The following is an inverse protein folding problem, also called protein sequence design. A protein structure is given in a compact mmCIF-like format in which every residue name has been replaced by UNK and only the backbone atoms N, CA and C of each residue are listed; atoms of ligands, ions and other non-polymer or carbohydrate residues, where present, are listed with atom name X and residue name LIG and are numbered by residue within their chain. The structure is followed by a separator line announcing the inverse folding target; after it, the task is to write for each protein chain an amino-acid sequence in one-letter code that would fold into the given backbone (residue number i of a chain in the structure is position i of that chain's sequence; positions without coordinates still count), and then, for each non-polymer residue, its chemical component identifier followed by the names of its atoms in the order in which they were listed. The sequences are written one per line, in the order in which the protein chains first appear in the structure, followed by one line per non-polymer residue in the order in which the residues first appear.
data_IF_633024393779
#
_entry.id   IF_633024393779
#
_cell.length_a   1.000
_cell.length_b   1.000
_cell.length_c   1.000
_cell.angle_alpha   90.00
_cell.angle_beta   90.00
_cell.angle_gamma   90.00
#
_symmetry.space_group_name_H-M   'P 1'
#
loop_
_entity.id
_entity.type
_entity.pdbx_description
1 polymer ?
#
# COMPACT_ATOMS: atom_id res chain seq x y z
N UNK A 1 9.12 -3.31 -2.08
CA UNK A 1 9.79 -4.64 -0.82
C UNK A 1 11.54 -4.29 -0.99
N UNK A 2 11.87 -4.08 -2.10
CA UNK A 2 13.49 -3.40 -2.64
C UNK A 2 13.93 -2.50 -1.37
N UNK A 3 13.26 -1.18 -1.20
CA UNK A 3 13.25 -0.07 -0.71
C UNK A 3 13.19 -0.74 0.97
N UNK A 4 12.73 -1.56 1.81
CA UNK A 4 12.12 -1.93 3.06
C UNK A 4 13.54 -2.92 3.14
N UNK A 5 13.56 -4.16 2.64
CA UNK A 5 14.95 -4.33 2.33
C UNK A 5 16.21 -3.97 2.19
N UNK A 6 16.13 -2.74 1.41
CA UNK A 6 17.43 -1.95 1.63
C UNK A 6 17.43 -0.92 3.42
N UNK A 7 16.53 -0.30 3.84
CA UNK A 7 16.26 -0.03 5.06
C UNK A 7 16.37 -0.52 6.26
N UNK A 8 15.94 -2.36 6.04
CA UNK A 8 16.04 -2.84 7.00
C UNK A 8 17.55 -3.30 7.30
N UNK A 9 18.12 -3.53 6.09
CA UNK A 9 19.37 -4.03 5.98
C UNK A 9 20.78 -2.65 6.21
N UNK A 10 20.43 -1.59 5.96
CA UNK A 10 20.66 -0.55 6.63
C UNK A 10 20.85 -0.23 7.98
N UNK A 11 19.95 -1.02 8.78
CA UNK A 11 19.82 -0.84 10.34
C UNK A 11 20.47 -1.77 10.88
N UNK A 12 20.93 -2.82 10.05
CA UNK A 12 21.71 -4.08 10.68
C UNK A 12 22.80 -4.38 10.01
N UNK A 13 23.18 -3.29 9.49
CA UNK A 13 24.79 -3.06 9.04
C UNK A 13 25.35 -2.16 9.64
N UNK A 14 25.16 -0.92 10.54
CA UNK A 14 25.69 -0.39 11.00
C UNK A 14 26.72 -0.95 12.32
N UNK A 15 27.54 -1.94 12.16
CA UNK A 15 28.92 -2.50 12.52
C UNK A 15 30.16 -2.82 11.49
N UNK A 16 30.56 -2.07 11.36
CA UNK A 16 32.14 -3.04 10.93
C UNK A 16 32.34 -2.24 9.60
N UNK A 17 33.25 -1.90 8.56
CA UNK A 17 33.96 -2.40 7.83
C UNK A 17 33.54 -1.55 6.79
N UNK A 18 35.05 -0.24 5.92
CA UNK A 18 35.36 0.14 4.68
C UNK A 18 35.17 -1.08 3.79
N UNK A 19 34.55 -0.76 2.65
CA UNK A 19 35.17 -1.41 1.12
C UNK A 19 34.63 -0.40 0.23
N UNK A 20 36.15 0.15 -0.64
CA UNK A 20 36.31 0.93 -2.10
C UNK A 20 35.62 -0.02 -2.77
N UNK A 21 34.72 0.40 -3.86
CA UNK A 21 34.46 -0.47 -5.10
C UNK A 21 34.36 0.77 -6.19
N UNK A 22 35.01 0.23 -7.23
CA UNK A 22 35.31 1.41 -8.06
C UNK A 22 34.31 0.53 -9.41
N UNK A 23 33.40 1.93 -9.60
CA UNK A 23 32.31 1.24 -11.02
C UNK A 23 32.94 1.85 -11.67
N UNK A 24 32.84 1.42 -13.23
CA UNK A 24 33.13 1.44 -14.79
C UNK A 24 31.57 1.77 -14.86
N UNK A 25 31.61 3.17 -15.32
CA UNK A 25 30.42 3.55 -16.13
C UNK A 25 29.92 2.57 -17.36
N UNK A 26 29.25 2.03 -17.96
CA UNK A 26 28.77 1.80 -19.47
C UNK A 26 27.76 2.79 -19.71
N UNK A 27 27.46 3.46 -20.35
CA UNK A 27 26.02 4.11 -20.80
C UNK A 27 25.61 3.24 -21.63
N UNK A 28 24.47 2.66 -21.68
CA UNK A 28 23.38 2.62 -23.06
C UNK A 28 22.50 3.07 -23.05
N UNK A 29 22.46 3.61 -24.09
CA UNK A 29 21.31 4.69 -24.65
C UNK A 29 19.90 3.79 -24.59
N UNK A 30 19.43 4.03 -23.22
CA UNK A 30 17.73 3.43 -23.21
C UNK A 30 17.00 4.86 -24.00
N UNK A 31 16.28 4.36 -25.14
CA UNK A 31 15.36 4.96 -25.78
C UNK A 31 13.93 4.72 -24.81
N UNK A 32 13.38 5.13 -23.76
CA UNK A 32 12.28 4.52 -23.59
C UNK A 32 10.97 5.29 -23.91
N UNK A 33 10.72 4.86 -24.85
CA UNK A 33 9.24 5.19 -25.48
C UNK A 33 8.12 4.24 -24.27
N UNK A 34 8.32 5.02 -23.40
CA UNK A 34 7.28 4.54 -22.21
C UNK A 34 5.72 4.62 -22.14
N UNK A 35 5.11 3.71 -23.31
CA UNK A 35 3.43 3.61 -23.32
C UNK A 35 3.06 3.08 -21.52
N UNK A 36 3.20 3.83 -21.01
CA UNK A 36 2.69 3.52 -19.15
C UNK A 36 0.88 3.09 -19.93
N UNK A 37 0.60 2.21 -19.72
CA UNK A 37 -0.41 1.86 -19.62
C UNK A 37 -1.32 2.54 -18.40
N UNK A 38 -2.16 3.84 -18.56
CA UNK A 38 -2.34 4.03 -17.61
C UNK A 38 -3.14 3.60 -16.22
N UNK A 39 -2.45 3.03 -15.31
CA UNK A 39 -3.15 1.88 -14.18
C UNK A 39 -3.54 3.35 -13.31
N UNK A 40 -5.02 3.32 -13.28
CA UNK A 40 -5.56 4.40 -12.74
C UNK A 40 -6.13 3.46 -11.25
N UNK A 41 -5.81 4.02 -10.08
CA UNK A 41 -6.10 3.67 -8.66
C UNK A 41 -7.21 3.17 -8.69
N UNK A 42 -7.57 1.92 -8.06
CA UNK A 42 -9.13 1.30 -7.98
C UNK A 42 -9.88 1.95 -7.02
N UNK A 43 -11.18 2.02 -7.25
CA UNK A 43 -11.97 2.24 -6.38
C UNK A 43 -12.66 0.89 -5.49
N UNK A 44 -13.53 1.45 -3.94
CA UNK A 44 -14.29 0.01 -3.78
C UNK A 44 -15.09 1.48 -2.56
N UNK A 45 -16.08 0.36 -2.19
CA UNK A 45 -17.58 1.03 -1.30
C UNK A 45 -17.42 0.64 -0.10
N UNK A 46 -17.28 0.53 1.34
CA UNK A 46 -17.08 -0.28 2.28
C UNK A 46 -18.92 0.30 2.63
N UNK A 47 -19.44 -0.54 3.16
CA UNK A 47 -21.01 -0.03 3.91
C UNK A 47 -21.00 -0.72 5.16
N UNK A 48 -21.69 0.08 5.94
CA UNK A 48 -21.97 0.51 7.26
C UNK A 48 -22.65 -1.44 7.40
N UNK A 49 -22.00 -2.12 8.50
CA UNK A 49 -23.12 -3.29 8.77
C UNK A 49 -24.48 -3.03 9.40
N UNK A 50 -25.42 -3.89 9.51
CA UNK A 50 -26.55 -3.36 10.32
C UNK A 50 -26.56 -4.84 11.51
N UNK A 51 -25.53 -5.93 11.18
CA UNK A 51 -25.35 -6.79 12.83
C UNK A 51 -23.61 -6.42 13.32
N UNK A 52 -23.87 -7.27 14.30
CA UNK A 52 -22.57 -6.96 14.69
C UNK A 52 -21.38 -8.65 13.97
N UNK A 53 -20.22 -7.98 13.77
CA UNK A 53 -19.31 -8.77 13.06
C UNK A 53 -18.86 -10.04 13.99
N UNK A 54 -18.89 -10.99 14.39
CA UNK A 54 -17.76 -12.00 14.43
C UNK A 54 -16.37 -12.61 13.79
N UNK A 55 -15.39 -11.92 14.55
CA UNK A 55 -14.23 -12.48 13.94
C UNK A 55 -13.51 -13.75 14.18
N UNK A 56 -13.99 -14.36 13.53
CA UNK A 56 -13.96 -16.07 13.42
C UNK A 56 -13.05 -16.65 12.37
N UNK A 57 -12.80 -15.79 11.42
CA UNK A 57 -12.22 -16.16 10.01
C UNK A 57 -13.37 -16.69 8.84
N UNK A 58 -14.89 -16.57 8.72
CA UNK A 58 -15.59 -16.60 8.47
C UNK A 58 -16.77 -15.88 7.92
N UNK A 59 -17.00 -15.40 6.27
CA UNK A 59 -17.66 -14.62 6.08
C UNK A 59 -19.09 -14.31 6.33
N UNK A 60 -19.85 -15.28 7.06
CA UNK A 60 -21.51 -16.01 7.40
C UNK A 60 -22.05 -14.67 7.79
N UNK A 61 -22.07 -13.66 8.40
CA UNK A 61 -23.06 -12.69 8.33
C UNK A 61 -23.49 -12.25 7.21
N UNK A 62 -24.87 -11.60 7.38
CA UNK A 62 -25.56 -11.38 6.02
C UNK A 62 -25.22 -10.09 5.39
N UNK A 63 -24.42 -9.24 6.16
CA UNK A 63 -23.89 -7.83 5.66
C UNK A 63 -22.36 -8.70 5.08
N UNK A 64 -22.14 -9.69 5.13
CA UNK A 64 -20.81 -9.92 4.23
C UNK A 64 -21.39 -10.19 3.44
N UNK A 65 -22.36 -11.45 3.01
CA UNK A 65 -23.05 -11.79 1.78
C UNK A 65 -23.95 -10.25 0.60
N UNK A 66 -23.96 -9.65 1.53
CA UNK A 66 -24.91 -8.50 0.38
C UNK A 66 -23.50 -7.62 -0.11
N UNK A 67 -22.21 -7.03 0.81
CA UNK A 67 -20.84 -6.75 0.25
C UNK A 67 -20.06 -7.46 -0.57
N UNK A 68 -19.89 -6.86 -1.47
CA UNK A 68 -19.24 -6.97 -3.14
C UNK A 68 -17.74 -7.18 -2.52
N UNK A 69 -17.46 -8.41 -3.22
CA UNK A 69 -15.36 -8.67 -3.22
C UNK A 69 -14.94 -7.48 -4.08
N UNK A 70 -13.98 -7.02 -4.10
CA UNK A 70 -13.02 -6.39 -4.65
C UNK A 70 -12.74 -7.60 -5.76
N UNK A 71 -12.29 -7.32 -7.24
CA UNK A 71 -11.36 -7.75 -8.36
C UNK A 71 -10.22 -8.61 -7.64
N UNK A 72 -10.14 -9.68 -8.31
CA UNK A 72 -9.18 -10.47 -7.72
C UNK A 72 -7.59 -9.43 -8.10
N UNK A 73 -6.87 -9.91 -7.18
CA UNK A 73 -5.57 -9.20 -7.54
C UNK A 73 -5.27 -9.70 -8.11
N UNK A 74 -3.66 -8.61 -8.87
CA UNK A 74 -3.21 -8.46 -10.25
C UNK A 74 -1.33 -8.36 -9.23
N UNK A 75 -0.88 -8.40 -10.55
CA UNK A 75 1.04 -8.17 -9.93
C UNK A 75 0.97 -6.71 -9.70
N UNK A 76 1.76 -6.23 -8.61
CA UNK A 76 2.00 -5.33 -8.04
C UNK A 76 2.16 -3.84 -9.89
N UNK A 77 3.29 -4.62 -10.51
CA UNK A 77 3.39 -3.78 -11.81
C UNK A 77 2.19 -3.42 -12.91
N UNK A 78 0.52 -4.09 -12.67
CA UNK A 78 -0.21 -4.08 -13.01
C UNK A 78 -0.94 -4.84 -14.27
N UNK A 79 0.59 -5.66 -14.62
CA UNK A 79 0.15 -6.27 -16.02
C UNK A 79 0.90 -8.02 -15.82
N UNK A 80 0.62 -8.39 -15.03
CA UNK A 80 0.22 -10.04 -15.04
C UNK A 80 -0.57 -10.48 -14.03
N UNK A 81 -1.66 -11.92 -14.24
CA UNK A 81 -2.50 -12.23 -13.62
C UNK A 81 -1.68 -13.21 -12.74
N UNK A 82 -1.73 -13.10 -11.49
CA UNK A 82 -1.21 -14.19 -10.15
C UNK A 82 -2.17 -15.21 -10.74
N UNK A 83 -1.09 -16.50 -10.48
CA UNK A 83 -1.50 -17.97 -10.30
C UNK A 83 -2.69 -18.39 -9.40
N UNK A 84 -2.67 -17.87 -8.39
CA UNK A 84 -4.11 -17.59 -7.43
C UNK A 84 -4.85 -16.58 -6.94
N UNK A 85 -6.01 -16.67 -6.74
CA UNK A 85 -6.90 -15.45 -6.65
C UNK A 85 -6.64 -14.92 -5.64
N UNK A 86 -6.71 -13.52 -4.78
CA UNK A 86 -7.02 -12.71 -3.57
C UNK A 86 -8.30 -11.77 -3.82
N UNK A 87 -8.90 -12.21 -3.28
CA UNK A 87 -9.93 -11.10 -3.12
C UNK A 87 -10.06 -10.75 -1.81
N UNK A 88 -10.68 -9.05 -1.44
CA UNK A 88 -11.17 -8.98 -0.24
C UNK A 88 -12.81 -8.33 -0.34
N UNK A 89 -13.04 -8.28 1.09
CA UNK A 89 -14.66 -7.46 1.38
C UNK A 89 -14.80 -6.44 2.58
N UNK A 90 -15.51 -5.54 2.23
CA UNK A 90 -14.73 -4.18 3.55
C UNK A 90 -16.09 -4.45 3.85
N UNK A 91 -16.60 -3.87 5.43
CA UNK A 91 -17.61 -3.15 5.79
C UNK A 91 -17.13 -2.15 7.17
N UNK A 92 -17.96 -1.53 7.61
CA UNK A 92 -17.75 -0.32 8.72
C UNK A 92 -18.84 -0.66 9.63
N UNK A 93 -18.24 0.11 10.76
CA UNK A 93 -19.32 0.42 12.15
C UNK A 93 -18.88 1.22 12.49
N UNK A 94 -19.55 1.31 14.26
CA UNK A 94 -18.90 2.69 14.61
C UNK A 94 -18.06 2.80 15.32
N UNK A 95 -17.51 1.44 15.40
CA UNK A 95 -16.18 1.02 16.27
C UNK A 95 -14.68 0.79 15.88
N UNK A 96 -15.30 0.17 14.45
CA UNK A 96 -13.88 -1.01 13.37
C UNK A 96 -14.60 -0.66 12.02
N UNK A 97 -13.12 -0.98 11.43
CA UNK A 97 -13.52 -0.88 9.80
C UNK A 97 -13.26 -2.17 10.17
N UNK A 98 -13.75 -3.48 9.08
CA UNK A 98 -14.04 -4.28 8.48
C UNK A 98 -13.51 -4.95 7.62
N UNK A 99 -12.49 -6.07 7.45
CA UNK A 99 -11.65 -6.63 6.18
C UNK A 99 -11.92 -8.11 6.37
N UNK A 100 -12.88 -8.70 5.40
CA UNK A 100 -12.51 -10.47 5.11
C UNK A 100 -11.90 -11.04 3.82
N UNK A 101 -10.76 -11.50 4.11
CA UNK A 101 -10.03 -11.46 2.21
C UNK A 101 -9.68 -13.26 2.18
N UNK A 102 -10.54 -13.25 1.39
CA UNK A 102 -10.79 -15.02 0.54
C UNK A 102 -9.26 -15.18 -0.40
N UNK A 103 -8.57 -16.23 0.41
CA UNK A 103 -6.93 -16.56 -0.41
C UNK A 103 -6.87 -18.04 -0.67
N UNK A 104 -6.74 -18.02 -2.27
CA UNK A 104 -6.69 -19.18 -3.10
C UNK A 104 -5.18 -19.89 -2.78
N UNK A 105 -5.08 -20.80 -2.15
CA UNK A 105 -3.13 -21.47 -1.99
C UNK A 105 -3.76 -23.07 -1.63
N UNK A 106 -3.19 -23.84 -2.66
CA UNK A 106 -2.94 -25.57 -2.35
C UNK A 106 -2.00 -25.68 -1.70
N UNK A 107 -1.09 -24.76 -1.36
CA UNK A 107 -0.25 -24.99 -0.34
C UNK A 107 -0.07 -24.38 1.16
N UNK A 108 -1.03 -24.36 1.89
CA UNK A 108 -1.48 -23.80 3.52
C UNK A 108 0.35 -24.12 3.98
N UNK A 109 0.98 -22.90 4.33
CA UNK A 109 2.33 -23.23 4.85
C UNK A 109 2.91 -22.15 5.99
N UNK A 110 3.15 -21.89 6.94
CA UNK A 110 4.01 -20.91 8.03
C UNK A 110 4.81 -21.60 9.20
N UNK A 111 5.47 -20.63 9.27
CA UNK A 111 6.21 -20.96 10.65
C UNK A 111 6.69 -20.07 11.78
N UNK A 112 6.46 -18.82 11.02
CA UNK A 112 6.30 -17.53 12.51
C UNK A 112 5.16 -17.44 13.15
N UNK A 113 5.62 -17.53 14.45
CA UNK A 113 4.55 -17.26 15.19
C UNK A 113 4.62 -16.17 16.16
N UNK A 114 5.59 -15.99 16.38
CA UNK A 114 5.77 -14.64 17.05
C UNK A 114 5.54 -13.07 16.62
N UNK A 115 4.78 -12.58 17.31
CA UNK A 115 4.24 -10.97 17.08
C UNK A 115 5.34 -10.01 16.41
N UNK A 116 5.03 -9.54 15.70
CA UNK A 116 6.10 -8.29 15.23
C UNK A 116 7.23 -8.85 15.00
N UNK A 117 7.28 -10.26 14.54
CA UNK A 117 8.56 -10.65 13.73
C UNK A 117 8.63 -9.95 12.23
N UNK A 118 9.17 -9.96 11.38
CA UNK A 118 9.15 -10.05 9.94
C UNK A 118 8.34 -10.95 9.47
N UNK A 119 7.35 -10.92 8.93
CA UNK A 119 6.08 -11.75 8.84
C UNK A 119 6.24 -12.13 7.10
N UNK A 120 5.97 -11.49 6.23
CA UNK A 120 6.33 -11.44 4.59
C UNK A 120 7.61 -12.95 4.49
N UNK A 121 8.39 -13.36 5.14
CA UNK A 121 9.04 -14.49 4.84
C UNK A 121 8.17 -15.85 4.95
N UNK A 122 7.38 -15.88 5.62
CA UNK A 122 6.08 -16.66 5.28
C UNK A 122 4.81 -15.68 3.89
N UNK A 123 4.12 -16.52 3.62
CA UNK A 123 3.13 -16.47 2.87
C UNK A 123 2.15 -15.44 3.74
N UNK A 124 1.65 -14.34 3.19
CA UNK A 124 0.74 -13.20 4.32
C UNK A 124 -0.15 -12.71 3.50
N UNK A 125 -1.24 -11.59 4.21
CA UNK A 125 -1.82 -10.80 3.68
C UNK A 125 -1.80 -9.33 4.00
N UNK A 126 -1.30 -8.26 3.78
CA UNK A 126 -1.02 -6.82 3.94
C UNK A 126 -1.90 -6.04 3.36
N UNK A 127 -2.44 -5.12 4.45
CA UNK A 127 -3.27 -4.52 5.00
C UNK A 127 -2.70 -2.81 4.94
N UNK A 128 -2.31 -1.95 3.93
CA UNK A 128 -2.18 -0.71 3.57
C UNK A 128 -3.09 0.68 4.30
N UNK A 129 -3.08 1.54 4.53
CA UNK A 129 -4.08 2.71 5.10
C UNK A 129 -3.40 3.89 5.26
N UNK A 130 -3.79 4.90 4.82
CA UNK A 130 -3.34 6.36 4.81
C UNK A 130 -5.12 6.85 5.01
N UNK A 131 -5.19 6.94 6.39
CA UNK A 131 -6.66 7.98 6.88
C UNK A 131 -7.07 8.97 6.29
N UNK A 132 -5.65 9.92 5.67
CA UNK A 132 -6.17 11.39 5.70
C UNK A 132 -5.59 11.75 4.02
N UNK A 133 -5.30 10.88 3.31
CA UNK A 133 -4.66 10.84 2.04
C UNK A 133 -3.53 12.27 1.88
N UNK A 134 -2.78 12.22 2.87
CA UNK A 134 -1.25 13.08 2.95
C UNK A 134 -0.11 12.10 2.75
N UNK A 135 -0.09 10.92 2.03
CA UNK A 135 0.62 10.06 2.28
C UNK A 135 2.10 9.72 3.74
N UNK A 136 1.59 10.51 4.60
CA UNK A 136 2.35 10.54 5.99
C UNK A 136 1.21 10.13 7.18
N UNK A 137 1.97 8.92 7.98
CA UNK A 137 1.56 8.66 8.97
C UNK A 137 0.29 7.93 9.04
N UNK A 138 0.97 6.83 7.75
CA UNK A 138 0.41 5.59 7.36
C UNK A 138 0.23 4.33 8.02
N UNK A 139 -0.35 2.93 7.82
CA UNK A 139 -0.14 2.29 8.85
C UNK A 139 -0.25 0.61 7.54
N UNK A 140 1.12 -0.17 8.42
CA UNK A 140 0.66 -1.39 7.65
C UNK A 140 0.35 -2.59 8.57
N UNK A 141 -0.48 -3.52 8.33
CA UNK A 141 -0.95 -4.61 8.77
C UNK A 141 -0.01 -5.84 8.16
N UNK A 142 0.41 -6.71 8.64
CA UNK A 142 1.12 -8.06 7.81
C UNK A 142 0.18 -9.51 8.70
N UNK A 143 -0.12 -9.93 8.10
CA UNK A 143 -0.79 -11.63 8.72
C UNK A 143 -0.73 -12.64 8.10
N UNK A 144 0.01 -13.74 8.31
CA UNK A 144 -0.04 -14.86 7.72
C UNK A 144 -1.00 -15.85 7.84
N UNK A 145 -0.90 -16.71 7.40
CA UNK A 145 -2.11 -18.27 7.52
C UNK A 145 -1.66 -18.64 9.40
N UNK A 146 -0.92 -18.70 10.18
CA UNK A 146 -0.79 -18.78 11.57
C UNK A 146 -1.53 -17.59 12.13
N UNK A 147 -2.26 -16.97 11.74
CA UNK A 147 -2.89 -15.69 12.45
C UNK A 147 -1.31 -15.05 13.48
N UNK A 148 -0.10 -14.84 12.40
CA UNK A 148 0.43 -13.94 13.58
C UNK A 148 0.52 -12.59 12.45
N UNK A 149 0.44 -11.38 13.56
CA UNK A 149 0.60 -10.36 12.98
C UNK A 149 1.69 -9.48 13.34
N UNK A 150 2.03 -8.87 11.98
CA UNK A 150 2.99 -7.59 12.16
C UNK A 150 2.56 -6.12 11.78
N UNK A 151 2.66 -5.64 12.65
CA UNK A 151 1.93 -3.92 12.24
C UNK A 151 2.92 -3.29 12.40
N UNK A 152 2.76 -1.60 11.55
CA UNK A 152 3.50 -0.65 11.72
C UNK A 152 3.16 0.57 11.30
N UNK A 153 4.03 1.38 12.01
CA UNK A 153 3.33 3.41 12.06
C UNK A 153 4.51 3.56 11.41
N UNK A 154 4.17 4.75 9.97
CA UNK A 154 4.97 4.72 9.03
C UNK A 154 4.99 6.30 9.13
N UNK A 155 5.37 6.97 9.65
CA UNK A 155 5.25 8.72 9.73
C UNK A 155 5.73 9.36 8.20
N UNK A 156 6.62 8.71 7.80
CA UNK A 156 6.81 9.31 6.04
C UNK A 156 7.34 8.17 5.07
N UNK A 157 6.85 8.24 3.96
CA UNK A 157 7.25 6.79 3.26
C UNK A 157 8.85 6.92 3.12
N UNK A 158 9.09 5.65 3.12
CA UNK A 158 11.08 4.79 2.73
C UNK A 158 11.49 5.82 2.29
N UNK A 159 10.69 6.18 0.91
CA UNK A 159 11.43 7.43 0.07
C UNK A 159 12.19 8.26 0.84
N UNK A 160 11.84 8.94 1.66
CA UNK A 160 12.36 9.75 2.65
C UNK A 160 13.42 9.45 3.92
N UNK A 161 13.99 8.08 3.63
CA UNK A 161 14.48 7.46 4.64
C UNK A 161 14.19 7.62 6.61
N UNK A 162 13.05 7.85 6.89
CA UNK A 162 11.94 7.75 7.93
C UNK A 162 12.59 6.37 8.85
N UNK A 163 12.68 6.53 9.70
CA UNK A 163 12.35 5.06 10.90
C UNK A 163 11.29 4.78 10.96
N UNK A 164 11.05 3.64 10.47
CA UNK A 164 10.03 2.78 10.49
C UNK A 164 9.59 2.78 12.39
N UNK A 165 8.35 2.67 12.51
CA UNK A 165 7.87 2.37 14.12
C UNK A 165 7.75 1.28 14.37
N UNK A 166 8.48 0.20 14.24
CA UNK A 166 8.20 -1.33 14.79
C UNK A 166 7.52 -1.47 16.22
N UNK A 167 7.93 -0.70 17.27
CA UNK A 167 7.08 -0.83 18.42
C UNK A 167 5.82 -0.26 19.01
N UNK A 168 5.37 -0.01 17.98
CA UNK A 168 3.68 0.44 17.85
C UNK A 168 2.84 -0.56 17.71
N UNK A 169 2.02 -0.60 18.38
CA UNK A 169 0.78 -1.20 17.99
C UNK A 169 -0.43 -1.08 18.06
N UNK A 170 -1.11 -1.78 17.32
CA UNK A 170 -2.67 -1.18 16.74
C UNK A 170 -3.53 -1.70 17.91
N UNK A 171 -3.79 -1.41 19.27
CA UNK A 171 -4.59 -1.48 20.01
C UNK A 171 -5.74 -2.26 20.16
N UNK A 172 -6.67 -3.22 20.66
CA UNK A 172 -7.62 -3.62 19.88
C UNK A 172 -7.89 -4.30 18.42
N UNK A 173 -6.75 -4.78 17.75
CA UNK A 173 -7.26 -4.88 16.73
C UNK A 173 -7.34 -6.66 16.74
N UNK A 174 -8.02 -7.18 15.71
CA UNK A 174 -8.72 -8.79 16.07
C UNK A 174 -8.63 -8.81 14.89
N UNK A 175 -7.97 -10.48 14.91
CA UNK A 175 -8.12 -11.11 13.14
C UNK A 175 -8.48 -12.67 14.19
N UNK A 176 -8.54 -13.11 12.61
CA UNK A 176 -9.04 -14.71 12.82
C UNK A 176 -8.75 -15.44 11.69
N UNK A 177 -8.07 -16.57 11.80
CA UNK A 177 -7.40 -17.25 10.08
C UNK A 177 -8.58 -18.40 9.73
N UNK A 178 -9.34 -18.93 8.96
CA UNK A 178 -9.87 -19.93 8.69
C UNK A 178 -9.25 -20.76 7.48
N UNK A 179 -8.80 -21.78 7.78
CA UNK A 179 -8.08 -22.65 6.77
C UNK A 179 -8.91 -23.42 6.00
N UNK A 180 -9.01 -23.60 4.79
CA UNK A 180 -10.31 -25.06 4.06
C UNK A 180 -8.70 -25.67 3.46
N UNK A 181 -8.80 -26.37 4.43
CA UNK A 181 -7.32 -27.49 3.89
C UNK A 181 -6.69 -28.02 5.46
N UNK A 182 -5.80 -28.45 5.50
CA UNK A 182 -4.75 -28.59 6.46
C UNK A 182 -3.92 -27.29 6.75
N UNK A 183 -2.99 -27.17 7.48
CA UNK A 183 -1.53 -26.35 7.66
C UNK A 183 -0.43 -27.08 7.49
N UNK A 184 0.50 -26.65 7.19
CA UNK A 184 2.02 -27.40 7.14
C UNK A 184 2.16 -29.06 6.82
N UNK A 185 0.98 -29.63 6.07
CA UNK A 185 0.85 -30.66 5.62
C UNK A 185 1.02 -30.59 3.88
N UNK A 186 2.68 -31.22 3.84
CA UNK A 186 3.24 -31.07 2.23
C UNK A 186 2.82 -32.89 1.42
N UNK A 187 1.77 -32.85 2.14
CA UNK A 187 1.34 -34.77 1.25
C UNK A 187 -0.37 -34.36 0.48
N UNK A 188 -0.90 -33.12 0.97
CA UNK A 188 -2.00 -33.10 0.41
C UNK A 188 -2.31 -31.25 -0.45
N UNK A 189 -3.48 -31.19 -1.06
CA UNK A 189 -3.48 -29.84 -1.58
C UNK A 189 -5.06 -29.05 -0.89
N UNK A 190 -4.85 -28.30 -0.58
CA UNK A 190 -5.86 -27.26 0.18
C UNK A 190 -6.53 -26.53 -1.12
N UNK A 191 -7.20 -26.01 -0.42
CA UNK A 191 -8.41 -24.90 -1.10
C UNK A 191 -7.45 -23.36 -0.68
N UNK A 192 -7.52 -23.04 0.09
CA UNK A 192 -7.01 -21.75 0.60
C UNK A 192 -6.90 -21.75 1.96
N UNK A 193 -7.04 -20.19 2.26
CA UNK A 193 -7.40 -19.77 3.49
C UNK A 193 -8.03 -18.61 3.39
N UNK A 194 -8.58 -17.96 4.71
CA UNK A 194 -9.36 -16.64 4.53
C UNK A 194 -8.67 -16.14 6.16
N UNK A 195 -8.82 -14.75 6.03
CA UNK A 195 -8.64 -13.99 7.03
C UNK A 195 -9.93 -13.23 7.26
N UNK A 196 -10.22 -12.94 8.79
CA UNK A 196 -11.15 -11.94 9.03
C UNK A 196 -10.78 -11.11 10.13
N UNK A 197 -10.95 -9.56 9.92
CA UNK A 197 -10.05 -8.14 10.66
C UNK A 197 -11.05 -7.43 11.45
N UNK A 198 -10.87 -7.41 11.89
CA UNK A 198 -11.79 -5.94 13.03
C UNK A 198 -10.45 -4.84 13.53
N UNK A 199 -10.39 -3.74 12.69
CA UNK A 199 -9.46 -2.94 13.18
C UNK A 199 -10.54 -1.12 14.16
N UNK A 200 -10.00 -1.37 15.17
CA UNK A 200 -10.74 -0.34 16.02
C UNK A 200 -10.41 1.07 15.15
N UNK A 201 -11.61 1.81 15.11
CA UNK A 201 -11.04 3.34 14.84
C UNK A 201 -10.16 4.21 15.74
N UNK A 202 -10.29 3.80 16.69
CA UNK A 202 -9.23 4.55 17.54
C UNK A 202 -7.77 4.30 17.45
N UNK A 203 -7.01 3.45 16.86
CA UNK A 203 -5.77 3.05 16.21
C UNK A 203 -5.50 4.15 15.43
N UNK A 204 -6.27 4.71 14.65
CA UNK A 204 -6.28 6.00 13.84
C UNK A 204 -5.58 7.22 14.47
N UNK A 205 -6.34 7.59 15.82
CA UNK A 205 -6.52 8.50 15.99
C UNK A 205 -5.24 9.40 16.13
N UNK A 206 -4.87 10.75 15.87
CA UNK A 206 -3.85 10.97 16.03
C UNK A 206 -4.22 12.26 17.33
N UNK A 207 -5.17 12.39 17.61
CA UNK A 207 -5.31 13.08 19.07
C UNK A 207 -6.77 12.66 19.69
N UNK A 208 -7.03 12.86 21.32
CA UNK A 208 -8.02 12.39 22.23
C UNK A 208 -9.23 12.81 21.52
N UNK A 209 -9.15 13.78 21.30
CA UNK A 209 -10.82 14.56 20.92
C UNK A 209 -10.69 13.68 19.70
N UNK A 210 -10.29 13.56 18.52
CA UNK A 210 -10.56 13.45 16.92
C UNK A 210 -11.61 11.92 17.08
N UNK A 211 -12.56 12.52 16.22
CA UNK A 211 -13.35 11.54 15.58
C UNK A 211 -12.72 11.10 13.94
N UNK A 212 -12.28 10.13 14.20
CA UNK A 212 -12.06 10.08 12.56
C UNK A 212 -12.83 8.77 11.98
N UNK A 213 -13.88 8.32 12.19
CA UNK A 213 -14.82 7.50 11.55
C UNK A 213 -15.06 8.10 10.61
N UNK A 214 -14.94 7.05 8.95
CA UNK A 214 -14.89 8.20 7.93
C UNK A 214 -15.87 8.13 7.32
N UNK A 215 -17.41 8.59 7.74
CA UNK A 215 -18.59 8.18 7.31
C UNK A 215 -18.60 9.09 6.10
N UNK A 216 -18.99 9.04 5.11
CA UNK A 216 -19.05 9.80 4.13
C UNK A 216 -18.27 9.99 3.32
N UNK A 217 -16.60 9.38 3.71
CA UNK A 217 -15.28 9.70 2.88
C UNK A 217 -14.81 8.95 2.48
N UNK A 218 -13.65 8.70 1.94
CA UNK A 218 -13.04 7.96 1.44
C UNK A 218 -11.30 7.95 2.45
N UNK A 219 -10.54 6.70 2.33
CA UNK A 219 -9.40 6.58 2.58
C UNK A 219 -8.40 6.39 1.22
N UNK A 220 -7.39 6.24 1.49
CA UNK A 220 -6.14 5.86 0.38
C UNK A 220 -5.74 3.87 1.35
N UNK A 221 -6.38 3.01 0.66
CA UNK A 221 -6.27 1.61 0.64
C UNK A 221 -5.56 0.84 -0.15
N UNK A 222 -4.56 0.24 -0.18
CA UNK A 222 -4.69 -1.39 -0.42
C UNK A 222 -4.03 -2.44 0.07
N UNK A 223 -3.87 -3.46 -0.66
CA UNK A 223 -3.65 -5.06 -0.02
C UNK A 223 -2.79 -5.65 -0.94
N UNK A 224 -2.15 -6.22 -0.39
CA UNK A 224 -0.98 -7.19 -0.72
C UNK A 224 -1.45 -8.50 0.09
N UNK A 225 -0.65 -9.58 -1.23
CA UNK A 225 -0.37 -11.24 -0.81
C UNK A 225 1.12 -10.91 -1.14
N UNK A 226 2.31 -10.91 0.11
CA UNK A 226 3.53 -11.71 -0.53
C UNK A 226 3.06 -13.23 -0.50
N UNK A 227 4.08 -13.81 -1.73
CA UNK A 227 3.92 -15.00 -2.23
C UNK A 227 5.28 -15.58 -2.40
N UNK A 228 5.48 -16.82 -2.33
CA UNK A 228 6.79 -17.22 -2.09
C UNK A 228 6.47 -18.86 -3.37
N UNK A 229 7.16 -18.97 -3.71
CA UNK A 229 7.57 -20.18 -4.03
C UNK A 229 8.39 -21.17 -3.33
N UNK A 230 7.74 -22.28 -3.12
CA UNK A 230 8.43 -23.29 -1.76
C UNK A 230 9.20 -24.41 -2.66
N UNK A 231 9.79 -25.19 -2.13
CA UNK A 231 10.11 -26.61 -1.83
C UNK A 231 9.94 -27.62 -0.57
N UNK A 232 9.77 -28.56 -0.84
CA UNK A 232 9.37 -29.33 0.37
C UNK A 232 10.77 -30.37 0.43
N UNK A 233 11.06 -30.18 1.70
CA UNK A 233 12.36 -31.31 2.33
C UNK A 233 12.13 -32.09 3.43
N UNK A 234 11.69 -33.44 3.48
CA UNK A 234 11.50 -34.08 4.61
C UNK A 234 9.55 -34.21 4.84
N UNK A 235 9.36 -33.96 3.66
CA UNK A 235 7.67 -33.49 4.38
C UNK A 235 7.59 -31.64 5.04
N UNK A 236 8.55 -30.91 4.96
CA UNK A 236 8.29 -29.54 5.36
C UNK A 236 8.54 -28.78 4.39
N UNK A 237 7.81 -27.45 4.55
CA UNK A 237 7.81 -26.48 3.32
C UNK A 237 9.36 -25.45 3.85
N UNK A 238 9.75 -25.07 2.60
CA UNK A 238 11.01 -24.05 2.61
C UNK A 238 10.71 -23.09 1.67
N UNK A 239 11.00 -21.82 1.56
CA UNK A 239 11.17 -20.77 0.17
C UNK A 239 12.18 -21.38 -0.30
N UNK A 240 11.87 -21.41 -1.73
CA UNK A 240 12.66 -22.01 -2.68
C UNK A 240 14.02 -21.23 -2.76
N UNK A 241 15.13 -21.63 -3.31
CA UNK A 241 16.09 -21.35 -3.85
C UNK A 241 16.54 -21.15 -5.18
N UNK A 242 17.18 -20.74 -5.82
CA UNK A 242 17.65 -20.65 -6.88
C UNK A 242 18.86 -21.85 -7.06
N UNK A 243 19.63 -21.66 -8.52
CA UNK A 243 20.96 -22.94 -8.17
C UNK A 243 22.32 -22.46 -7.53
N UNK A 244 22.02 -21.19 -7.07
CA UNK A 244 23.49 -20.62 -6.30
C UNK A 244 22.77 -20.36 -4.95
N UNK A 245 21.95 -21.28 -4.73
CA UNK A 245 21.42 -20.95 -3.42
C UNK A 245 21.04 -20.15 -2.87
N UNK A 246 20.47 -18.69 -3.18
CA UNK A 246 19.70 -17.30 -2.97
C UNK A 246 18.46 -17.93 -2.73
N UNK A 247 17.89 -17.51 -2.02
CA UNK A 247 15.73 -17.10 -2.23
C UNK A 247 15.41 -16.87 -3.20
N UNK A 248 14.93 -17.34 -4.43
CA UNK A 248 13.88 -16.95 -5.69
C UNK A 248 13.35 -15.46 -4.74
N UNK A 249 12.75 -14.29 -5.54
CA UNK A 249 11.88 -13.17 -5.40
C UNK A 249 10.78 -14.01 -4.85
N UNK A 250 10.34 -12.89 -4.12
CA UNK A 250 8.83 -12.91 -3.64
C UNK A 250 7.93 -12.66 -4.38
N UNK A 251 6.40 -12.57 -4.93
CA UNK A 251 5.56 -12.17 -5.44
C UNK A 251 4.97 -11.25 -4.84
N UNK A 252 4.33 -9.65 -5.61
CA UNK A 252 3.45 -9.09 -4.82
C UNK A 252 2.39 -8.90 -5.56
N UNK A 253 1.54 -9.85 -4.95
CA UNK A 253 0.12 -9.16 -5.81
C UNK A 253 -0.95 -8.48 -4.99
N UNK A 254 -1.33 -7.63 -5.42
CA UNK A 254 -2.33 -6.40 -5.24
C UNK A 254 -3.79 -6.19 -5.45
N UNK A 255 -4.53 -5.47 -4.87
CA UNK A 255 -6.08 -5.14 -5.21
C UNK A 255 -5.38 -4.28 -5.93
N UNK A 256 -5.02 -2.55 -5.81
CA UNK A 256 -4.76 -2.23 -7.07
C UNK A 256 -3.07 -1.75 -7.49
N UNK A 257 -3.00 -1.81 -8.84
CA UNK A 257 -1.85 -2.21 -9.47
C UNK A 257 -0.91 -0.73 -9.19
N UNK A 258 0.30 -0.84 -8.75
CA UNK A 258 1.00 0.47 -8.03
C UNK A 258 1.97 1.25 -9.50
N UNK A 259 2.07 -0.07 -10.72
CA UNK A 259 3.14 0.35 -11.45
C UNK A 259 4.40 0.05 -11.39
N UNK A 260 5.11 -0.14 -10.17
CA UNK A 260 6.38 -0.35 -9.73
C UNK A 260 6.25 -1.27 -8.40
N UNK A 261 7.47 -1.93 -8.37
CA UNK A 261 7.71 -2.67 -7.10
C UNK A 261 7.67 -2.00 -6.02
N UNK A 262 7.22 -1.42 -5.36
CA UNK A 262 6.88 -0.53 -4.07
C UNK A 262 5.61 0.05 -3.94
N UNK A 263 5.10 -0.60 -2.57
CA UNK A 263 4.08 -0.53 -2.12
C UNK A 263 4.18 0.23 -1.41
N UNK A 264 5.13 1.62 -0.86
CA UNK A 264 5.11 2.32 -0.28
C UNK A 264 4.95 3.89 -1.00
N UNK A 265 4.07 3.42 -1.54
CA UNK A 265 3.82 5.09 -2.29
C UNK A 265 1.75 4.42 -1.87
N UNK A 266 2.02 5.74 -1.06
CA UNK A 266 0.21 5.81 -0.51
C UNK A 266 -0.65 6.38 -1.37
N UNK A 267 0.11 7.41 -2.39
CA UNK A 267 -0.17 8.35 -3.33
C UNK A 267 -1.00 7.39 -4.20
N UNK A 268 -1.03 6.00 -4.44
CA UNK A 268 -0.81 5.16 -5.85
C UNK A 268 -2.15 3.53 -5.11
N UNK A 269 -2.51 4.13 -4.31
CA UNK A 269 -3.12 3.31 -3.56
C UNK A 269 -5.07 3.14 -3.88
N UNK A 270 -5.40 2.00 -3.98
CA UNK A 270 -7.09 2.48 -3.70
C UNK A 270 -7.54 3.44 -3.14
N UNK A 271 -8.79 3.57 -3.37
CA UNK A 271 -9.97 4.19 -2.61
C UNK A 271 -10.76 3.87 -2.15
N UNK A 272 -11.06 3.46 -0.99
CA UNK A 272 -12.20 3.04 -0.21
C UNK A 272 -13.04 4.12 0.43
N UNK A 273 -14.55 4.17 0.00
CA UNK A 273 -15.06 5.30 0.37
C UNK A 273 -16.08 4.49 1.37
N UNK A 274 -16.32 4.88 2.82
CA UNK A 274 -17.38 4.34 3.62
C UNK A 274 -18.70 5.44 3.97
N UNK A 275 -19.41 4.43 2.95
CA UNK A 275 -20.82 4.47 2.93
C UNK A 275 -21.45 4.63 4.35
N UNK A 276 -22.69 5.89 4.57
CA UNK A 276 -23.42 5.68 5.60
C UNK A 276 -24.55 4.35 5.41
N UNK A 277 -24.29 3.84 4.04
CA UNK A 277 -25.29 3.11 3.52
C UNK A 277 -25.24 1.67 4.21
N UNK A 278 -26.57 0.86 4.36
CA UNK A 278 -26.16 -0.36 5.35
C UNK A 278 -25.84 -1.36 3.81
N UNK A 279 -24.99 -2.42 4.04
CA UNK A 279 -24.76 -3.02 3.45
C UNK A 279 -25.94 -3.99 2.38
N UNK A 280 -25.69 -4.06 1.11
CA UNK A 280 -27.19 -4.77 0.40
C UNK A 280 -27.65 -3.11 -0.46
N UNK A 281 -27.38 -2.03 0.21
CA UNK A 281 -28.04 -0.99 -0.49
C UNK A 281 -26.99 -0.29 -1.38
N UNK A 282 -27.60 0.43 -2.26
CA UNK A 282 -26.74 1.26 -3.19
C UNK A 282 -26.53 2.33 -2.98
N UNK A 283 -24.95 2.75 -3.41
CA UNK A 283 -23.96 3.72 -3.22
C UNK A 283 -23.37 3.72 -4.63
N UNK A 284 -23.12 5.38 -4.60
CA UNK A 284 -22.02 5.86 -5.74
C UNK A 284 -21.11 6.75 -5.26
N UNK A 285 -19.79 6.14 -5.70
CA UNK A 285 -18.53 7.21 -5.29
C UNK A 285 -17.76 7.50 -6.33
N UNK A 286 -17.78 8.58 -7.12
CA UNK A 286 -16.52 9.19 -8.05
C UNK A 286 -15.28 9.46 -7.16
N UNK A 287 -14.09 8.96 -8.07
CA UNK A 287 -12.97 9.87 -6.73
C UNK A 287 -12.76 11.05 -7.42
N UNK A 288 -12.78 12.17 -6.90
CA UNK A 288 -12.72 13.49 -6.84
C UNK A 288 -12.07 14.10 -7.75
N UNK A 289 -11.98 14.82 -8.71
CA UNK A 289 -11.58 15.11 -10.16
C UNK A 289 -9.50 15.94 -9.25
N UNK A 290 -9.85 16.17 -7.75
CA UNK A 290 -8.66 17.00 -6.81
C UNK A 290 -7.66 16.06 -6.86
N UNK A 291 -8.00 14.60 -7.05
CA UNK A 291 -6.87 13.72 -7.06
C UNK A 291 -6.04 13.75 -7.97
N UNK A 292 -6.47 13.94 -9.38
CA UNK A 292 -5.83 14.07 -10.27
C UNK A 292 -4.59 15.14 -10.35
N UNK A 293 -5.19 16.17 -9.46
CA UNK A 293 -4.02 17.57 -9.24
C UNK A 293 -3.03 17.33 -8.25
N UNK A 294 -3.43 16.17 -7.36
CA UNK A 294 -2.40 15.68 -6.26
C UNK A 294 -1.55 14.42 -7.23
N UNK A 295 -1.74 13.62 -7.99
CA UNK A 295 -0.82 13.14 -8.63
C UNK A 295 -0.05 13.41 -9.16
N UNK A 296 -0.61 14.70 -10.33
CA UNK A 296 0.27 15.43 -11.13
C UNK A 296 1.24 16.18 -9.90
N UNK A 297 1.16 16.69 -8.71
CA UNK A 297 2.01 16.65 -7.86
C UNK A 297 3.08 15.89 -7.49
N UNK A 298 2.71 14.60 -7.06
CA UNK A 298 3.70 13.16 -7.02
C UNK A 298 4.60 13.40 -8.04
N UNK A 299 3.87 13.59 -9.22
CA UNK A 299 4.81 13.59 -10.86
C UNK A 299 5.74 14.31 -10.88
N UNK A 300 5.18 15.84 -10.41
CA UNK A 300 6.33 17.13 -10.50
C UNK A 300 7.67 16.68 -9.02
N UNK A 301 7.22 16.16 -8.11
CA UNK A 301 8.04 16.01 -7.33
C UNK A 301 9.09 14.78 -7.18
N UNK A 302 8.35 13.43 -7.87
CA UNK A 302 9.58 12.83 -8.35
C UNK A 302 10.96 13.60 -9.16
N UNK A 303 10.14 13.90 -10.37
CA UNK A 303 11.16 14.71 -10.97
C UNK A 303 12.14 15.49 -10.30
N UNK A 304 11.45 16.49 -9.42
CA UNK A 304 12.08 17.40 -8.68
C UNK A 304 13.75 16.89 -7.84
N UNK A 305 13.12 15.64 -7.22
CA UNK A 305 13.64 14.87 -6.55
C UNK A 305 14.94 14.03 -7.42
N UNK A 306 14.82 13.54 -8.58
CA UNK A 306 15.56 13.11 -9.86
C UNK A 306 16.51 14.38 -10.00
N UNK A 307 16.06 15.09 -10.58
CA UNK A 307 16.95 16.59 -10.45
C UNK A 307 17.77 17.06 -9.64
N UNK A 308 17.42 17.43 -8.12
CA UNK A 308 18.48 17.48 -7.50
C UNK A 308 19.81 16.22 -7.10
N UNK A 309 19.09 15.29 -7.37
CA UNK A 309 20.20 13.66 -7.01
C UNK A 309 21.57 14.12 -8.47
N UNK A 310 20.65 14.60 -9.33
CA UNK A 310 22.09 14.86 -10.60
C UNK A 310 22.79 15.87 -10.82
N UNK A 311 22.41 17.02 -10.09
CA UNK A 311 22.42 18.12 -10.21
C UNK A 311 23.29 18.82 -8.78
N UNK A 312 22.42 18.44 -7.82
CA UNK A 312 23.51 18.88 -6.52
C UNK A 312 22.35 20.33 -6.05
N UNK A 313 21.19 20.59 -6.87
CA UNK A 313 20.54 21.58 -6.36
C UNK A 313 19.08 21.55 -6.84
N UNK A 314 18.09 21.99 -5.93
CA UNK A 314 16.55 22.36 -7.06
C UNK A 314 16.65 22.94 -8.17
N UNK A 315 15.10 22.15 -8.90
CA UNK A 315 14.95 22.92 -10.33
C UNK A 315 14.03 24.34 -9.86
N UNK A 316 14.59 25.52 -10.94
CA UNK A 316 14.30 26.34 -10.59
C UNK A 316 12.48 26.95 -11.42
N UNK A 317 12.23 26.10 -12.05
CA UNK A 317 11.36 26.27 -13.68
C UNK A 317 10.81 25.00 -13.85
N UNK A 318 9.83 24.36 -14.57
CA UNK A 318 8.59 23.38 -15.14
C UNK A 318 9.95 23.24 -16.33
N UNK A 319 10.28 23.49 -16.59
CA UNK A 319 11.44 23.69 -18.19
C UNK A 319 12.52 22.95 -17.31
N UNK A 320 13.21 23.03 -16.51
CA UNK A 320 14.55 22.21 -16.05
C UNK A 320 13.95 20.72 -15.60
N UNK A 321 12.59 20.84 -15.31
CA UNK A 321 12.32 19.26 -14.84
C UNK A 321 11.24 18.30 -16.23
N UNK A 322 11.74 19.33 -17.67
CA UNK A 322 11.68 18.39 -18.97
C UNK A 322 9.67 18.12 -18.45
N UNK A 323 9.34 19.20 -18.26
CA UNK A 323 7.59 19.76 -18.16
C UNK A 323 7.36 21.01 -18.60
N UNK A 324 6.52 21.08 -19.38
CA UNK A 324 5.88 22.24 -20.50
C UNK A 324 4.72 22.49 -19.95
N UNK A 325 3.87 23.00 -20.84
CA UNK A 325 2.12 23.06 -20.27
C UNK A 325 1.62 21.46 -20.22
N UNK A 326 0.81 21.70 -18.84
CA UNK A 326 0.23 20.66 -18.53
C UNK A 326 -1.26 20.54 -18.24
N UNK A 327 -2.03 19.63 -19.22
CA UNK A 327 -3.74 19.50 -18.72
C UNK A 327 -3.99 18.72 -17.89
N UNK A 328 -5.03 18.25 -17.43
CA UNK A 328 -6.00 17.35 -16.75
C UNK A 328 -7.42 17.86 -17.05
N UNK A 329 -7.82 16.75 -17.33
CA UNK A 329 -9.04 16.51 -18.27
C UNK A 329 -9.61 18.00 -19.16
N UNK A 330 -8.46 18.21 -20.38
CA UNK A 330 -8.66 19.07 -21.02
C UNK A 330 -8.33 20.68 -20.69
N UNK A 331 -8.35 20.43 -19.27
CA UNK A 331 -7.74 22.31 -18.59
C UNK A 331 -6.70 22.48 -18.49
N UNK A 332 -6.35 23.73 -18.27
CA UNK A 332 -4.36 23.89 -18.44
C UNK A 332 -4.75 24.02 -16.71
N UNK A 333 -3.24 23.76 -16.35
CA UNK A 333 -3.22 23.64 -14.52
C UNK A 333 -2.23 24.70 -14.71
N UNK A 334 -2.42 25.76 -13.89
CA UNK A 334 -1.81 26.73 -13.36
C UNK A 334 -0.58 26.47 -12.23
N UNK A 335 0.45 26.60 -12.16
CA UNK A 335 1.22 26.05 -11.26
C UNK A 335 2.59 27.17 -11.13
N UNK A 336 3.30 27.05 -9.75
CA UNK A 336 4.34 27.22 -9.22
C UNK A 336 5.76 26.69 -9.06
N UNK A 337 6.67 26.76 -9.06
CA UNK A 337 8.17 26.31 -8.18
C UNK A 337 8.63 27.26 -7.84
N UNK A 338 8.83 26.81 -5.84
CA UNK A 338 9.56 28.15 -5.09
C UNK A 338 10.39 26.79 -4.00
N UNK A 339 12.07 27.63 -4.17
CA UNK A 339 12.97 26.84 -3.56
C UNK A 339 13.24 28.15 -2.38
N UNK A 340 13.44 27.13 -1.48
CA UNK A 340 14.07 28.24 0.04
C UNK A 340 15.01 27.34 0.69
N UNK A 341 15.41 27.59 1.96
CA UNK A 341 16.91 27.19 2.68
C UNK A 341 16.91 25.55 2.89
N UNK A 342 15.10 25.27 3.32
CA UNK A 342 14.78 24.38 3.79
C UNK A 342 14.18 22.73 2.81
N UNK A 343 14.24 23.46 1.36
CA UNK A 343 13.91 22.68 0.64
C UNK A 343 12.64 23.54 -0.85
N UNK A 344 11.68 23.09 -1.11
CA UNK A 344 11.12 23.47 -2.40
C UNK A 344 9.43 23.35 -2.06
N UNK A 345 8.36 24.50 -2.30
CA UNK A 345 7.12 24.00 -2.90
C UNK A 345 6.97 24.17 -4.43
N UNK A 346 5.85 22.99 -4.50
CA UNK A 346 5.40 22.83 -6.26
C UNK A 346 3.97 23.41 -5.58
N UNK A 347 3.06 24.19 -6.36
CA UNK A 347 2.29 24.73 -6.01
C UNK A 347 1.00 24.42 -7.25
N UNK A 348 -0.38 23.94 -6.82
CA UNK A 348 -0.83 23.50 -8.45
C UNK A 348 -2.57 24.30 -7.87
N UNK A 349 -3.19 25.35 -8.48
CA UNK A 349 -4.56 25.00 -8.79
C UNK A 349 -5.29 24.37 -9.20
N UNK A 350 -6.51 24.27 -8.49
CA UNK A 350 -7.32 23.58 -8.72
C UNK A 350 -8.14 23.87 -10.14
N UNK A 351 -7.68 23.33 -11.21
CA UNK A 351 -8.48 24.03 -12.74
C UNK A 351 -10.16 23.04 -12.34
N UNK A 352 -10.46 22.61 -10.99
CA UNK A 352 -12.21 21.86 -11.06
C UNK A 352 -12.45 22.93 -9.59
N UNK A 353 -11.97 23.23 -8.84
CA UNK A 353 -12.41 23.59 -7.64
C UNK A 353 -11.20 24.94 -7.07
N UNK A 354 -10.50 24.87 -7.57
CA UNK A 354 -9.61 26.62 -7.64
C UNK A 354 -8.88 26.55 -6.16
N UNK A 355 -9.05 25.23 -5.56
CA UNK A 355 -8.05 24.97 -4.43
C UNK A 355 -6.53 25.10 -4.88
N UNK A 356 -5.90 25.75 -3.74
CA UNK A 356 -4.58 25.54 -3.54
C UNK A 356 -4.12 24.17 -2.83
N UNK A 357 -3.60 23.45 -4.13
CA UNK A 357 -2.32 21.89 -3.73
C UNK A 357 -1.14 22.28 -3.80
N UNK A 358 -0.39 22.17 -2.56
CA UNK A 358 1.19 22.35 -2.23
C UNK A 358 1.74 21.25 -1.84
N UNK A 359 2.52 20.64 -2.59
CA UNK A 359 3.54 19.79 -2.38
C UNK A 359 5.04 20.36 -1.67
N UNK A 360 5.94 19.27 -0.21
CA UNK A 360 6.83 20.07 -0.07
C UNK A 360 8.12 18.78 -0.54
N UNK A 361 9.55 19.14 0.06
CA UNK A 361 10.39 18.64 -0.48
C UNK A 361 10.59 16.91 0.28
N UNK A 362 9.65 16.78 1.28
CA UNK A 362 9.10 15.70 1.89
C UNK A 362 7.73 14.81 0.92
N UNK A 363 7.12 15.49 0.35
CA UNK A 363 6.10 14.40 -0.43
C UNK A 363 4.73 15.31 0.06
N UNK A 364 4.67 15.29 1.39
CA UNK A 364 3.43 15.71 2.16
C UNK A 364 2.98 17.10 0.91
N UNK A 365 1.27 16.39 0.98
CA UNK A 365 0.68 17.91 0.03
C UNK A 365 -0.61 18.38 1.18
N UNK A 366 -0.13 20.03 1.20
CA UNK A 366 -0.80 20.56 2.17
C UNK A 366 -1.88 21.73 1.23
N UNK A 367 -3.48 21.09 1.80
CA UNK A 367 -3.96 21.80 0.69
C UNK A 367 -4.47 23.07 1.96
N UNK A 368 -5.03 23.90 0.95
CA UNK A 368 -5.44 25.14 1.03
C UNK A 368 -6.75 25.41 0.90
N UNK A 369 -8.35 26.12 1.21
CA UNK A 369 -9.01 26.33 0.98
C UNK A 369 -9.15 27.96 1.19
N UNK A 370 -9.27 29.04 0.17
CA UNK A 370 -9.21 30.63 0.66
C UNK A 370 -10.18 31.31 1.07
#
# INVERSE_FOLDING_TARGET
MIEIRNSILKYIINHKGFYVLFLFFIRIPGHSQNTIKNLSPKSYIAYQTSEKITIDGVASEESWEKSKSTDFFIDIEGTKIPKYETSVKMLWDHEFVYFFAAIKEPHVWGDLKKRDTIVFYNNDFEIFIDPDNDTHNYYEFEVNALNTLWDLFITKPYREGTPVLNDWDANGFKSAVKINGTLNNAKDIDKGWAIEIAIPFKVFKTSYYQNNIPKDIFWRVNFSRVNWDFEIHNNKYYRKKDQKGKFESEYNWVWSPMGVINMHRPEDWGYVYFSSKKAGELDVFEIPKDEKVKQLLYQLYRKQKVFFKNNNRWAISFNELGQKDVRIEDKKVLRTIENHQTGFNITIASPFTERLFIIKEDGKIITKED
#
